data_IF_757999695173
#
_entry.id   IF_757999695173
#
_cell.length_a   1.000
_cell.length_b   1.000
_cell.length_c   1.000
_cell.angle_alpha   90.00
_cell.angle_beta   90.00
_cell.angle_gamma   90.00
#
_symmetry.space_group_name_H-M   'P 1'
#
loop_
_entity.id
_entity.type
_entity.pdbx_description
1 polymer ?
#
# COMPACT_ATOMS: atom_id res chain seq x y z
N UNK A 1 -24.38 6.63 -20.22
CA UNK A 1 -23.76 6.29 -19.21
C UNK A 1 -22.79 5.17 -19.81
N UNK A 2 -23.00 4.24 -20.85
CA UNK A 2 -22.33 3.23 -21.12
C UNK A 2 -21.03 3.57 -22.26
N UNK A 3 -20.82 4.84 -22.61
CA UNK A 3 -19.33 5.49 -23.03
C UNK A 3 -18.94 6.37 -22.13
N UNK A 4 -19.36 6.72 -20.88
CA UNK A 4 -18.48 7.03 -19.47
C UNK A 4 -17.91 6.04 -18.94
N UNK A 5 -18.49 4.82 -18.87
CA UNK A 5 -17.97 3.52 -17.79
C UNK A 5 -16.83 3.35 -18.88
N UNK A 6 -16.75 3.07 -20.36
CA UNK A 6 -16.04 2.43 -21.53
C UNK A 6 -14.94 3.41 -21.24
N UNK A 7 -14.85 4.99 -21.42
CA UNK A 7 -13.71 5.85 -21.50
C UNK A 7 -12.97 5.95 -19.83
N UNK A 8 -13.89 5.56 -18.77
CA UNK A 8 -13.17 4.93 -17.31
C UNK A 8 -11.82 4.09 -17.69
N UNK A 9 -12.56 2.98 -17.79
CA UNK A 9 -12.22 1.52 -17.77
C UNK A 9 -11.02 1.86 -18.98
N UNK A 10 -11.10 2.65 -20.08
CA UNK A 10 -9.83 2.79 -20.90
C UNK A 10 -8.68 3.80 -20.08
N UNK A 11 -8.98 4.38 -19.71
CA UNK A 11 -8.26 5.26 -18.85
C UNK A 11 -7.78 4.76 -17.42
N UNK A 12 -8.17 3.36 -16.85
CA UNK A 12 -7.97 2.75 -15.50
C UNK A 12 -6.56 1.55 -16.36
N UNK A 13 -6.92 1.52 -17.35
CA UNK A 13 -5.78 0.37 -18.30
C UNK A 13 -4.54 1.43 -18.54
N UNK A 14 -4.92 2.04 -19.46
CA UNK A 14 -3.42 2.57 -19.89
C UNK A 14 -2.73 3.54 -18.73
N UNK A 15 -3.36 4.01 -17.07
CA UNK A 15 -2.21 3.94 -16.63
C UNK A 15 -1.73 3.39 -16.05
N UNK A 16 -2.58 1.75 -15.71
CA UNK A 16 -1.79 0.57 -15.29
C UNK A 16 -0.75 0.17 -15.94
N UNK A 17 -0.74 0.94 -16.91
CA UNK A 17 0.81 0.61 -17.96
C UNK A 17 1.96 1.61 -18.12
N UNK A 18 1.61 2.79 -17.29
CA UNK A 18 2.50 3.51 -17.33
C UNK A 18 3.09 3.67 -15.96
N UNK A 19 2.65 2.85 -14.75
CA UNK A 19 2.72 2.47 -13.47
C UNK A 19 4.31 1.72 -13.72
N UNK A 20 5.12 1.89 -13.65
CA UNK A 20 6.61 1.52 -13.35
C UNK A 20 6.76 0.17 -12.45
N UNK A 21 6.37 -0.48 -12.27
CA UNK A 21 6.46 -1.36 -10.81
C UNK A 21 6.92 -0.80 -10.12
N UNK A 22 6.65 -0.99 -8.93
CA UNK A 22 6.98 -0.68 -7.74
C UNK A 22 8.17 -1.51 -7.21
N UNK A 23 8.64 -2.96 -8.06
CA UNK A 23 9.38 -3.37 -8.16
C UNK A 23 11.25 -2.80 -8.76
N UNK A 24 11.33 -1.65 -8.63
CA UNK A 24 12.75 -1.24 -9.05
C UNK A 24 13.02 -0.39 -7.66
N UNK A 25 12.01 -0.10 -6.38
CA UNK A 25 12.33 0.21 -5.18
C UNK A 25 12.88 -1.02 -4.24
N UNK A 26 12.21 -2.22 -4.47
CA UNK A 26 12.78 -3.14 -3.94
C UNK A 26 14.54 -3.95 -4.28
N UNK A 27 14.61 -3.68 -5.68
CA UNK A 27 15.50 -4.22 -6.24
C UNK A 27 17.03 -3.70 -5.68
N UNK A 28 16.63 -2.36 -6.17
CA UNK A 28 17.98 -1.29 -6.03
C UNK A 28 18.29 -1.11 -4.86
N UNK A 29 17.52 -1.70 -3.58
CA UNK A 29 17.75 -1.50 -2.66
C UNK A 29 18.73 -2.81 -2.00
N UNK A 30 18.26 -3.94 -2.27
CA UNK A 30 18.55 -5.19 -2.47
C UNK A 30 20.02 -5.61 -2.96
N UNK A 31 20.22 -4.67 -4.22
CA UNK A 31 22.05 -4.33 -4.60
C UNK A 31 22.81 -3.62 -4.34
N UNK A 32 22.02 -3.15 -3.65
CA UNK A 32 22.84 -1.60 -3.04
C UNK A 32 23.55 -1.97 -1.51
N UNK A 33 23.07 -3.91 -0.93
CA UNK A 33 23.61 -3.53 0.44
C UNK A 33 23.98 -5.53 0.12
N UNK A 34 23.60 -6.02 -0.47
CA UNK A 34 24.37 -6.95 -1.08
C UNK A 34 25.79 -7.48 -1.04
N UNK A 35 26.40 -5.79 -1.63
CA UNK A 35 28.02 -5.47 -1.58
C UNK A 35 28.83 -5.47 -0.20
N UNK A 36 28.46 -7.05 0.84
CA UNK A 36 29.15 -6.66 1.58
C UNK A 36 29.25 -6.35 3.51
N UNK A 37 28.04 -6.48 3.34
CA UNK A 37 27.98 -5.93 5.31
C UNK A 37 26.76 -7.09 6.15
N UNK A 38 27.53 -7.08 6.46
CA UNK A 38 26.53 -8.42 7.95
C UNK A 38 25.98 -7.96 8.50
N UNK A 39 24.47 -8.39 8.13
CA UNK A 39 23.34 -7.69 8.90
C UNK A 39 22.51 -7.05 8.08
N UNK A 40 22.65 -6.94 6.66
CA UNK A 40 21.54 -6.07 5.38
C UNK A 40 19.94 -6.96 5.69
N UNK A 41 20.54 -8.26 5.73
CA UNK A 41 18.76 -9.07 5.87
C UNK A 41 18.27 -8.76 7.13
N UNK A 42 18.80 -8.71 8.23
CA UNK A 42 17.88 -8.44 9.55
C UNK A 42 17.18 -6.99 8.91
N UNK A 43 18.42 -5.92 8.77
CA UNK A 43 17.47 -4.59 8.29
C UNK A 43 16.49 -4.68 7.46
N UNK A 44 16.75 -5.49 6.69
CA UNK A 44 15.06 -5.68 5.18
C UNK A 44 13.64 -5.86 6.16
N UNK A 45 14.13 -7.37 6.76
CA UNK A 45 13.26 -7.65 7.36
C UNK A 45 11.97 -6.73 8.88
N UNK A 46 13.20 -6.05 9.22
CA UNK A 46 12.97 -4.72 10.16
C UNK A 46 12.03 -3.56 9.51
N UNK A 47 12.34 -3.23 8.01
CA UNK A 47 12.09 -2.49 6.73
C UNK A 47 10.70 -2.66 6.12
N UNK A 48 10.02 -3.97 6.18
CA UNK A 48 9.31 -4.33 5.83
C UNK A 48 7.97 -4.75 6.96
N UNK A 49 8.41 -5.09 7.96
CA UNK A 49 7.71 -4.46 9.19
C UNK A 49 7.15 -3.09 9.76
N UNK A 50 7.79 -2.52 9.10
CA UNK A 50 8.04 -0.97 9.22
C UNK A 50 6.74 -0.46 8.09
N UNK A 51 6.53 -0.68 6.99
CA UNK A 51 6.16 -0.23 6.49
C UNK A 51 4.96 -0.67 6.33
N UNK A 52 4.45 -2.42 6.87
CA UNK A 52 3.65 -3.25 6.61
C UNK A 52 2.80 -2.69 8.04
N UNK A 53 3.51 -1.66 9.05
CA UNK A 53 2.57 -1.64 10.13
C UNK A 53 1.78 0.21 9.69
N UNK A 54 2.11 0.62 8.71
CA UNK A 54 1.18 1.58 8.10
C UNK A 54 0.04 1.42 7.74
N UNK A 55 -0.43 0.48 6.72
CA UNK A 55 -1.55 0.18 6.21
C UNK A 55 -2.44 -0.83 7.48
N UNK A 56 -1.91 -1.33 8.55
CA UNK A 56 -2.46 -2.08 9.46
C UNK A 56 -2.94 -1.04 10.73
N UNK A 57 -2.22 -0.13 11.05
CA UNK A 57 -2.76 0.96 11.50
C UNK A 57 -4.42 1.78 11.06
N UNK A 58 -4.19 2.33 9.86
CA UNK A 58 -5.06 3.13 8.80
C UNK A 58 -6.05 2.00 9.06
N UNK A 59 -6.12 0.97 8.69
CA UNK A 59 -7.38 -0.35 8.51
C UNK A 59 -7.93 -0.47 9.88
N UNK A 60 -6.85 -0.44 10.86
CA UNK A 60 -7.77 -0.85 12.56
C UNK A 60 -8.58 0.66 12.81
N UNK A 61 -7.77 1.72 12.88
CA UNK A 61 -8.51 2.96 13.09
C UNK A 61 -9.81 3.36 12.39
N UNK A 62 -9.72 2.97 11.17
CA UNK A 62 -11.00 3.18 9.77
C UNK A 62 -12.10 2.15 10.73
N UNK A 63 -11.44 1.08 10.93
CA UNK A 63 -12.77 0.14 11.67
C UNK A 63 -13.33 0.34 12.58
N UNK A 64 -12.31 1.18 13.78
CA UNK A 64 -12.59 1.90 15.00
C UNK A 64 -13.98 2.92 14.42
N UNK A 65 -13.31 4.06 14.20
CA UNK A 65 -14.21 5.30 13.61
C UNK A 65 -15.80 4.89 13.25
N UNK A 66 -15.42 3.83 12.11
CA UNK A 66 -16.86 3.41 11.61
C UNK A 66 -17.97 2.73 12.52
N UNK A 67 -17.12 2.01 13.52
CA UNK A 67 -17.92 0.97 14.43
C UNK A 67 -18.56 2.12 15.17
N UNK A 68 -17.45 3.49 16.08
CA UNK A 68 -17.73 3.79 16.73
C UNK A 68 -19.22 5.28 16.23
N UNK A 69 -18.97 5.31 14.86
CA UNK A 69 -19.83 6.12 14.22
C UNK A 69 -21.22 5.90 13.88
N UNK A 70 -21.52 4.68 13.63
CA UNK A 70 -22.74 3.91 13.49
C UNK A 70 -23.29 3.65 14.90
N UNK A 71 -22.49 3.53 15.74
CA UNK A 71 -23.17 3.05 17.15
C UNK A 71 -23.87 4.29 17.50
N UNK A 72 -23.06 5.35 17.47
CA UNK A 72 -23.58 6.83 18.11
C UNK A 72 -25.02 6.70 16.91
N UNK A 73 -25.06 6.70 15.87
CA UNK A 73 -26.16 6.94 15.21
C UNK A 73 -27.43 6.21 15.59
N UNK A 74 -26.76 4.86 16.06
CA UNK A 74 -28.17 3.75 16.40
C UNK A 74 -28.87 4.28 17.91
N UNK A 75 -28.33 5.04 19.54
CA UNK A 75 -28.14 5.40 20.48
C UNK A 75 -28.99 6.70 20.40
N UNK A 76 -29.51 7.59 19.29
CA UNK A 76 -30.07 8.72 18.70
C UNK A 76 -31.26 8.32 18.18
#
# INVERSE_FOLDING_TARGET
MKIKLLFTSFLLITLSSISYGQCAMCRAVAETAGDGKEGFFEGLNNGILYLMAAPYILLTFGAVFLYLSRKKSQVN
#
